data_IF_533801273163
#
_entry.id   IF_533801273163
#
_cell.length_a   1.000
_cell.length_b   1.000
_cell.length_c   1.000
_cell.angle_alpha   90.00
_cell.angle_beta   90.00
_cell.angle_gamma   90.00
#
_symmetry.space_group_name_H-M   'P 1'
#
loop_
_entity.id
_entity.type
_entity.pdbx_description
1 polymer ?
2 non-polymer ?
3 non-polymer ?
4 non-polymer ?
5 water ?
#
# COMPACT_ATOMS: atom_id res chain seq x y z
N UNK A 1 7.86 -14.89 -24.21
CA UNK A 1 7.93 -13.65 -23.38
C UNK A 1 8.91 -13.79 -22.20
N UNK A 2 10.20 -13.65 -22.49
CA UNK A 2 11.25 -13.69 -21.46
C UNK A 2 11.37 -12.34 -20.77
N UNK A 3 11.27 -12.35 -19.44
CA UNK A 3 11.48 -11.14 -18.64
C UNK A 3 13.00 -10.88 -18.49
N UNK A 4 13.39 -9.68 -18.05
CA UNK A 4 14.81 -9.39 -17.87
C UNK A 4 15.47 -10.40 -16.91
N UNK A 5 16.71 -10.79 -17.20
CA UNK A 5 17.43 -11.67 -16.31
C UNK A 5 17.60 -10.91 -14.98
N UNK A 6 17.16 -11.51 -13.89
CA UNK A 6 17.25 -10.89 -12.58
C UNK A 6 15.99 -10.18 -12.13
N UNK A 7 14.93 -10.29 -12.94
CA UNK A 7 13.61 -9.76 -12.60
C UNK A 7 13.15 -10.33 -11.26
N UNK A 8 12.50 -9.50 -10.43
CA UNK A 8 12.09 -9.91 -9.10
C UNK A 8 10.65 -10.40 -9.11
N UNK A 9 10.46 -11.64 -8.65
CA UNK A 9 9.12 -12.22 -8.51
C UNK A 9 8.85 -12.43 -7.03
N UNK A 10 7.79 -11.80 -6.55
CA UNK A 10 7.52 -11.69 -5.12
C UNK A 10 6.05 -11.95 -4.81
N UNK A 11 5.77 -12.08 -3.52
CA UNK A 11 4.42 -12.03 -2.96
C UNK A 11 4.46 -11.11 -1.73
N UNK A 12 3.31 -10.55 -1.36
CA UNK A 12 3.19 -9.63 -0.24
C UNK A 12 2.23 -10.07 0.85
N UNK A 13 2.57 -9.74 2.10
CA UNK A 13 1.62 -9.78 3.23
C UNK A 13 1.65 -8.45 4.00
N UNK A 14 0.76 -8.31 4.98
CA UNK A 14 0.80 -7.19 5.93
C UNK A 14 0.50 -7.74 7.32
N UNK A 15 1.20 -7.18 8.32
CA UNK A 15 1.21 -7.71 9.67
C UNK A 15 -0.17 -7.95 10.24
N UNK A 16 -1.01 -6.92 10.22
CA UNK A 16 -2.35 -7.07 10.80
C UNK A 16 -3.19 -8.05 9.99
N UNK A 17 -2.94 -8.11 8.69
CA UNK A 17 -3.75 -8.95 7.83
C UNK A 17 -3.46 -10.45 8.01
N UNK A 18 -2.25 -10.81 8.42
CA UNK A 18 -1.86 -12.23 8.57
C UNK A 18 -1.39 -12.72 9.96
N UNK A 19 -0.90 -11.84 10.82
CA UNK A 19 -0.12 -12.33 11.98
C UNK A 19 -0.92 -13.05 13.07
N UNK A 20 -2.12 -12.55 13.36
CA UNK A 20 -2.77 -12.86 14.63
C UNK A 20 -1.88 -12.46 15.79
N UNK A 21 -1.99 -13.20 16.91
CA UNK A 21 -1.20 -12.92 18.10
C UNK A 21 -1.30 -11.45 18.49
N UNK A 22 -2.51 -10.89 18.38
CA UNK A 22 -2.73 -9.45 18.53
C UNK A 22 -2.32 -8.90 19.91
N UNK A 23 -2.24 -9.79 20.90
CA UNK A 23 -1.84 -9.44 22.26
C UNK A 23 -0.83 -10.45 22.83
N UNK A 24 -0.23 -11.24 21.92
CA UNK A 24 0.79 -12.21 22.32
C UNK A 24 2.07 -11.52 22.74
N UNK A 25 2.73 -12.13 23.73
CA UNK A 25 4.08 -11.73 24.17
C UNK A 25 4.27 -10.24 24.48
N UNK A 26 3.25 -9.63 25.07
CA UNK A 26 3.35 -8.22 25.45
C UNK A 26 3.11 -7.19 24.34
N UNK A 27 2.73 -7.65 23.15
CA UNK A 27 2.34 -6.72 22.07
C UNK A 27 1.25 -5.74 22.53
N UNK A 28 1.48 -4.45 22.22
CA UNK A 28 0.49 -3.40 22.45
C UNK A 28 -0.62 -3.44 21.42
N UNK A 29 -1.79 -2.86 21.76
CA UNK A 29 -2.87 -2.79 20.79
C UNK A 29 -2.59 -1.77 19.67
N UNK A 30 -2.98 -2.13 18.44
CA UNK A 30 -2.97 -1.19 17.33
C UNK A 30 -4.42 -0.74 17.05
N UNK A 31 -4.56 0.27 16.18
CA UNK A 31 -5.89 0.85 15.90
C UNK A 31 -6.89 -0.16 15.34
N UNK A 32 -6.39 -1.20 14.68
CA UNK A 32 -7.25 -2.28 14.14
C UNK A 32 -7.73 -3.27 15.21
N UNK A 33 -6.94 -3.46 16.26
CA UNK A 33 -7.43 -4.22 17.41
C UNK A 33 -8.66 -3.54 18.00
N UNK A 34 -8.50 -2.26 18.33
CA UNK A 34 -9.56 -1.44 18.93
C UNK A 34 -10.79 -1.38 18.05
N UNK A 35 -10.57 -1.07 16.78
CA UNK A 35 -11.62 -0.91 15.77
C UNK A 35 -12.43 -2.21 15.54
N UNK A 36 -11.75 -3.33 15.31
CA UNK A 36 -12.49 -4.60 15.10
C UNK A 36 -13.17 -5.12 16.37
N UNK A 37 -12.57 -4.84 17.53
CA UNK A 37 -13.15 -5.27 18.80
C UNK A 37 -14.44 -4.52 19.16
N UNK A 38 -14.60 -3.33 18.61
CA UNK A 38 -15.78 -2.50 18.84
C UNK A 38 -17.02 -3.04 18.14
N UNK A 39 -16.82 -3.80 17.06
CA UNK A 39 -17.92 -4.38 16.28
C UNK A 39 -18.77 -3.30 15.63
N UNK A 40 -20.08 -3.52 15.58
CA UNK A 40 -21.02 -2.54 15.05
C UNK A 40 -21.10 -2.54 13.53
N UNK A 41 -20.78 -3.69 12.94
CA UNK A 41 -20.88 -3.96 11.49
C UNK A 41 -20.05 -3.05 10.58
N UNK A 42 -18.89 -2.63 11.07
CA UNK A 42 -17.96 -1.86 10.25
C UNK A 42 -17.05 -2.81 9.46
N UNK A 43 -16.88 -4.01 10.00
CA UNK A 43 -16.18 -5.08 9.32
C UNK A 43 -17.21 -6.19 9.00
N UNK A 44 -17.05 -6.83 7.84
CA UNK A 44 -17.85 -8.00 7.47
C UNK A 44 -17.98 -9.00 8.62
N UNK A 45 -19.24 -9.31 8.97
CA UNK A 45 -19.57 -10.27 10.06
C UNK A 45 -18.89 -10.00 11.41
N UNK A 46 -18.57 -8.74 11.69
CA UNK A 46 -17.78 -8.37 12.87
C UNK A 46 -16.50 -9.18 13.06
N UNK A 47 -15.80 -9.46 11.96
CA UNK A 47 -14.58 -10.25 12.01
C UNK A 47 -13.42 -9.41 12.55
N UNK A 48 -12.39 -10.09 13.05
CA UNK A 48 -11.19 -9.47 13.58
C UNK A 48 -9.94 -10.17 13.06
N UNK A 49 -8.81 -9.49 13.19
CA UNK A 49 -7.52 -10.12 12.94
C UNK A 49 -6.85 -10.64 14.19
N UNK A 50 -7.64 -10.99 15.22
CA UNK A 50 -7.10 -11.60 16.45
C UNK A 50 -6.21 -12.82 16.18
N UNK A 51 -6.62 -13.63 15.21
CA UNK A 51 -5.86 -14.80 14.79
C UNK A 51 -5.45 -14.68 13.31
N UNK A 52 -6.40 -14.31 12.45
CA UNK A 52 -6.17 -14.21 11.00
C UNK A 52 -5.51 -15.49 10.43
N UNK A 53 -4.36 -15.38 9.76
CA UNK A 53 -3.64 -16.57 9.23
C UNK A 53 -2.74 -17.22 10.28
N UNK A 54 -2.62 -16.54 11.43
CA UNK A 54 -1.81 -17.03 12.51
C UNK A 54 -0.32 -17.02 12.20
N UNK A 55 0.11 -16.12 11.31
CA UNK A 55 1.53 -16.07 10.89
C UNK A 55 2.55 -15.76 11.98
N UNK A 56 2.11 -15.15 13.07
CA UNK A 56 3.00 -14.97 14.21
C UNK A 56 3.39 -16.33 14.81
N UNK A 57 2.49 -17.29 14.71
CA UNK A 57 2.68 -18.62 15.28
C UNK A 57 3.18 -19.58 14.21
N UNK A 58 2.81 -19.31 12.96
CA UNK A 58 3.03 -20.25 11.86
C UNK A 58 3.93 -19.71 10.74
N UNK A 59 4.99 -18.97 11.11
CA UNK A 59 5.93 -18.48 10.10
C UNK A 59 6.52 -19.62 9.28
N UNK A 60 6.85 -20.72 9.94
CA UNK A 60 7.40 -21.87 9.23
C UNK A 60 6.53 -22.37 8.09
N UNK A 61 5.21 -22.22 8.23
CA UNK A 61 4.28 -22.54 7.15
C UNK A 61 4.31 -21.51 6.02
N UNK A 62 4.42 -20.22 6.36
CA UNK A 62 4.57 -19.19 5.34
C UNK A 62 5.84 -19.43 4.54
N UNK A 63 6.93 -19.75 5.21
CA UNK A 63 8.19 -20.01 4.53
C UNK A 63 8.06 -21.18 3.53
N UNK A 64 7.34 -22.22 3.90
CA UNK A 64 7.09 -23.34 2.99
C UNK A 64 6.43 -22.86 1.71
N UNK A 65 5.42 -22.01 1.87
CA UNK A 65 4.72 -21.39 0.74
C UNK A 65 5.64 -20.57 -0.13
N UNK A 66 6.45 -19.71 0.49
CA UNK A 66 7.43 -18.90 -0.22
C UNK A 66 8.43 -19.76 -1.00
N UNK A 67 8.90 -20.85 -0.40
CA UNK A 67 9.85 -21.73 -1.07
C UNK A 67 9.17 -22.47 -2.22
N UNK A 68 7.91 -22.86 -2.04
CA UNK A 68 7.17 -23.54 -3.09
C UNK A 68 7.00 -22.66 -4.32
N UNK A 69 6.77 -21.37 -4.10
CA UNK A 69 6.61 -20.44 -5.20
C UNK A 69 7.92 -20.16 -5.93
N UNK A 70 9.03 -20.31 -5.23
CA UNK A 70 10.36 -19.95 -5.75
C UNK A 70 10.53 -18.44 -5.83
N UNK A 71 9.89 -17.70 -4.92
CA UNK A 71 9.98 -16.23 -4.94
C UNK A 71 11.42 -15.79 -4.80
N UNK A 72 11.75 -14.71 -5.50
CA UNK A 72 13.06 -14.09 -5.37
C UNK A 72 13.01 -13.04 -4.26
N UNK A 73 11.81 -12.48 -4.02
CA UNK A 73 11.61 -11.47 -3.00
C UNK A 73 10.35 -11.81 -2.21
N UNK A 74 10.30 -11.41 -0.95
CA UNK A 74 9.08 -11.52 -0.16
C UNK A 74 8.85 -10.21 0.58
N UNK A 75 7.68 -9.63 0.37
CA UNK A 75 7.28 -8.40 1.02
C UNK A 75 6.39 -8.69 2.22
N UNK A 76 6.73 -8.06 3.35
CA UNK A 76 5.94 -8.18 4.58
C UNK A 76 6.11 -6.93 5.43
N UNK A 77 5.25 -6.73 6.41
CA UNK A 77 5.37 -5.53 7.27
C UNK A 77 5.72 -5.84 8.72
N UNK A 78 6.35 -4.85 9.35
CA UNK A 78 6.68 -4.86 10.77
C UNK A 78 5.54 -4.25 11.56
N UNK A 79 5.06 -4.96 12.59
CA UNK A 79 4.05 -4.41 13.50
C UNK A 79 4.72 -3.51 14.54
N UNK A 80 4.51 -2.21 14.37
CA UNK A 80 4.98 -1.14 15.26
C UNK A 80 4.58 -1.43 16.72
N UNK A 81 3.31 -1.78 16.91
CA UNK A 81 2.76 -2.05 18.24
C UNK A 81 3.26 -3.39 18.80
N UNK A 82 3.69 -4.31 17.93
CA UNK A 82 4.36 -5.55 18.37
C UNK A 82 5.80 -5.30 18.86
N UNK A 83 6.54 -4.49 18.11
CA UNK A 83 7.94 -4.17 18.45
C UNK A 83 8.04 -3.22 19.64
N UNK A 84 7.18 -2.20 19.62
CA UNK A 84 7.17 -1.11 20.60
C UNK A 84 5.74 -0.93 21.10
N UNK A 85 5.37 -1.70 22.13
CA UNK A 85 3.99 -1.73 22.65
C UNK A 85 3.35 -0.35 22.88
N UNK A 86 4.13 0.65 23.30
CA UNK A 86 3.59 2.01 23.47
C UNK A 86 3.92 3.00 22.33
N UNK A 87 4.58 2.51 21.29
CA UNK A 87 4.98 3.33 20.14
C UNK A 87 6.41 3.86 20.23
N UNK A 88 7.00 3.80 21.43
CA UNK A 88 8.35 4.37 21.65
C UNK A 88 9.36 3.32 22.08
N UNK A 89 10.63 3.66 22.00
CA UNK A 89 11.71 2.75 22.38
C UNK A 89 11.97 2.71 23.90
N UNK A 90 11.09 3.32 24.68
CA UNK A 90 11.11 3.20 26.14
C UNK A 90 10.97 1.76 26.63
N UNK A 91 10.24 0.96 25.85
CA UNK A 91 10.02 -0.45 26.12
C UNK A 91 10.07 -1.17 24.77
N UNK A 92 11.01 -2.10 24.66
CA UNK A 92 11.16 -2.91 23.47
C UNK A 92 10.68 -4.33 23.77
N UNK A 93 9.83 -4.86 22.88
CA UNK A 93 9.36 -6.23 22.96
C UNK A 93 10.34 -7.15 22.23
N UNK A 94 11.19 -7.83 22.99
CA UNK A 94 12.25 -8.66 22.36
C UNK A 94 11.69 -9.82 21.56
N UNK A 95 10.56 -10.36 22.00
CA UNK A 95 9.94 -11.44 21.24
C UNK A 95 9.47 -10.99 19.87
N UNK A 96 9.03 -9.73 19.77
CA UNK A 96 8.78 -9.08 18.49
C UNK A 96 10.01 -9.02 17.59
N UNK A 97 11.13 -8.50 18.12
CA UNK A 97 12.39 -8.47 17.38
C UNK A 97 12.82 -9.86 16.91
N UNK A 98 12.77 -10.82 17.82
CA UNK A 98 13.14 -12.21 17.53
C UNK A 98 12.35 -12.77 16.36
N UNK A 99 11.05 -12.48 16.34
CA UNK A 99 10.14 -12.96 15.33
C UNK A 99 10.53 -12.46 13.92
N UNK A 100 10.69 -11.15 13.77
CA UNK A 100 11.06 -10.57 12.48
C UNK A 100 12.49 -10.97 12.05
N UNK A 101 13.42 -11.07 13.00
CA UNK A 101 14.77 -11.56 12.72
C UNK A 101 14.76 -13.01 12.20
N UNK A 102 13.82 -13.81 12.71
CA UNK A 102 13.67 -15.17 12.25
C UNK A 102 13.14 -15.18 10.80
N UNK A 103 12.17 -14.33 10.48
CA UNK A 103 11.72 -14.15 9.08
C UNK A 103 12.87 -13.76 8.15
N UNK A 104 13.62 -12.72 8.54
CA UNK A 104 14.71 -12.19 7.74
C UNK A 104 15.84 -13.22 7.50
N UNK A 105 16.29 -13.86 8.58
CA UNK A 105 17.35 -14.87 8.50
C UNK A 105 16.92 -16.07 7.66
N UNK A 106 15.70 -16.54 7.88
CA UNK A 106 15.12 -17.64 7.08
C UNK A 106 15.06 -17.28 5.60
N UNK A 107 14.56 -16.08 5.28
CA UNK A 107 14.49 -15.66 3.89
C UNK A 107 15.89 -15.65 3.26
N UNK A 108 16.87 -15.11 3.98
CA UNK A 108 18.23 -15.01 3.45
C UNK A 108 18.91 -16.37 3.31
N UNK A 109 18.70 -17.27 4.27
CA UNK A 109 19.11 -18.68 4.19
C UNK A 109 18.74 -19.23 2.82
N UNK A 110 17.56 -18.84 2.35
CA UNK A 110 16.91 -19.44 1.19
C UNK A 110 17.03 -18.58 -0.06
N UNK A 111 17.89 -17.56 -0.01
CA UNK A 111 18.14 -16.68 -1.15
C UNK A 111 17.01 -15.71 -1.48
N UNK A 112 16.06 -15.57 -0.57
CA UNK A 112 14.91 -14.69 -0.78
C UNK A 112 15.21 -13.33 -0.16
N UNK A 113 15.06 -12.29 -0.97
CA UNK A 113 15.34 -10.92 -0.56
C UNK A 113 14.13 -10.27 0.12
N UNK A 114 14.29 -9.80 1.38
CA UNK A 114 13.16 -9.13 2.04
C UNK A 114 12.88 -7.74 1.50
N UNK A 115 11.60 -7.43 1.29
CA UNK A 115 11.13 -6.07 1.04
C UNK A 115 10.21 -5.71 2.23
N UNK A 116 10.67 -4.82 3.10
CA UNK A 116 10.02 -4.66 4.39
C UNK A 116 9.28 -3.33 4.51
N UNK A 117 7.99 -3.42 4.84
CA UNK A 117 7.14 -2.27 5.09
C UNK A 117 7.19 -1.93 6.58
N UNK A 118 7.60 -0.71 6.92
CA UNK A 118 7.61 -0.29 8.31
C UNK A 118 6.21 -0.13 8.93
N UNK A 119 5.28 0.40 8.14
CA UNK A 119 3.99 0.81 8.68
C UNK A 119 2.92 0.58 7.62
N UNK A 120 1.96 -0.28 7.95
CA UNK A 120 0.96 -0.75 7.01
C UNK A 120 -0.45 -0.63 7.63
N UNK A 121 -0.97 0.60 7.65
CA UNK A 121 -2.33 0.93 8.14
C UNK A 121 -2.57 0.68 9.64
N UNK A 122 -1.54 0.38 10.41
CA UNK A 122 -1.70 -0.18 11.77
C UNK A 122 -0.99 0.57 12.90
N UNK A 123 -1.38 1.82 13.11
CA UNK A 123 -0.79 2.63 14.16
C UNK A 123 -0.97 1.99 15.54
N UNK A 124 0.04 2.10 16.42
CA UNK A 124 -0.23 1.77 17.83
C UNK A 124 -1.34 2.68 18.37
N UNK A 125 -2.22 2.11 19.19
CA UNK A 125 -3.39 2.85 19.69
C UNK A 125 -2.96 4.08 20.49
N UNK A 126 -1.87 3.94 21.24
CA UNK A 126 -1.33 5.06 22.02
C UNK A 126 -1.07 6.27 21.13
N UNK A 127 -0.48 6.05 19.97
CA UNK A 127 -0.12 7.15 19.09
C UNK A 127 -1.34 7.77 18.39
N UNK A 128 -2.35 6.94 18.11
CA UNK A 128 -3.63 7.45 17.60
C UNK A 128 -4.34 8.34 18.64
N UNK A 129 -4.27 7.93 19.90
CA UNK A 129 -4.84 8.67 21.02
C UNK A 129 -4.17 10.03 21.16
N UNK A 130 -2.88 10.08 20.85
CA UNK A 130 -2.16 11.35 20.88
C UNK A 130 -2.31 12.15 19.58
N UNK A 131 -3.25 11.74 18.73
CA UNK A 131 -3.61 12.55 17.56
C UNK A 131 -3.44 11.82 16.22
N UNK A 132 -2.63 10.77 16.21
CA UNK A 132 -2.40 10.00 14.98
C UNK A 132 -1.78 10.89 13.93
N UNK A 133 -2.25 10.76 12.69
CA UNK A 133 -1.73 11.53 11.56
C UNK A 133 -2.28 12.97 11.42
N UNK A 134 -3.19 13.33 12.32
CA UNK A 134 -3.74 14.69 12.34
C UNK A 134 -2.86 15.67 13.12
N UNK A 135 -1.91 15.13 13.89
CA UNK A 135 -1.05 15.93 14.77
C UNK A 135 0.43 15.81 14.42
N UNK A 136 1.18 16.90 14.63
CA UNK A 136 2.62 16.99 14.32
C UNK A 136 3.50 16.00 15.08
N UNK A 137 3.11 15.68 16.32
CA UNK A 137 3.83 14.75 17.16
C UNK A 137 4.18 13.46 16.40
N UNK A 138 3.28 13.00 15.54
CA UNK A 138 3.47 11.72 14.81
C UNK A 138 4.78 11.67 14.00
N UNK A 139 5.24 12.81 13.50
CA UNK A 139 6.41 12.88 12.61
C UNK A 139 7.66 12.32 13.32
N UNK A 140 7.92 12.83 14.52
CA UNK A 140 9.08 12.40 15.30
C UNK A 140 8.89 10.95 15.80
N UNK A 141 7.65 10.59 16.12
CA UNK A 141 7.35 9.24 16.59
C UNK A 141 7.70 8.27 15.49
N UNK A 142 7.26 8.58 14.28
CA UNK A 142 7.54 7.73 13.11
C UNK A 142 9.03 7.71 12.75
N UNK A 143 9.68 8.86 12.82
CA UNK A 143 11.09 8.92 12.47
C UNK A 143 11.92 8.04 13.39
N UNK A 144 11.60 8.09 14.68
CA UNK A 144 12.28 7.30 15.68
C UNK A 144 11.99 5.80 15.53
N UNK A 145 10.73 5.45 15.25
CA UNK A 145 10.39 4.07 14.93
C UNK A 145 11.20 3.58 13.71
N UNK A 146 11.29 4.40 12.66
CA UNK A 146 12.06 4.02 11.47
C UNK A 146 13.55 3.74 11.76
N UNK A 147 14.18 4.65 12.51
CA UNK A 147 15.56 4.48 12.95
C UNK A 147 15.78 3.22 13.77
N UNK A 148 14.84 2.92 14.67
CA UNK A 148 14.87 1.66 15.42
C UNK A 148 14.87 0.46 14.47
N UNK A 149 14.01 0.48 13.44
CA UNK A 149 13.93 -0.62 12.47
C UNK A 149 15.18 -0.74 11.59
N UNK A 150 15.65 0.40 11.12
CA UNK A 150 16.88 0.46 10.33
C UNK A 150 18.03 -0.09 11.14
N UNK A 151 18.17 0.38 12.39
CA UNK A 151 19.20 -0.08 13.32
C UNK A 151 19.13 -1.59 13.54
N UNK A 152 17.94 -2.09 13.85
CA UNK A 152 17.74 -3.50 14.25
C UNK A 152 17.82 -4.49 13.11
N UNK A 153 17.26 -4.12 11.96
CA UNK A 153 17.11 -5.05 10.84
C UNK A 153 17.90 -4.69 9.58
N UNK A 154 18.42 -3.47 9.53
CA UNK A 154 19.03 -2.93 8.29
C UNK A 154 20.37 -3.51 7.86
N UNK A 155 21.01 -4.26 8.75
CA UNK A 155 22.22 -5.00 8.39
C UNK A 155 21.89 -6.14 7.40
N UNK A 156 20.61 -6.50 7.32
CA UNK A 156 20.17 -7.62 6.48
C UNK A 156 19.07 -7.24 5.47
N UNK A 157 18.31 -6.19 5.78
CA UNK A 157 17.25 -5.67 4.91
C UNK A 157 17.76 -4.45 4.15
N UNK A 158 17.62 -4.48 2.83
CA UNK A 158 18.14 -3.41 1.96
C UNK A 158 17.07 -2.70 1.12
N UNK A 159 15.81 -3.12 1.27
CA UNK A 159 14.72 -2.57 0.49
C UNK A 159 13.56 -2.31 1.44
N UNK A 160 13.22 -1.04 1.59
CA UNK A 160 12.25 -0.61 2.59
C UNK A 160 11.08 0.15 1.97
N UNK A 161 9.89 -0.13 2.49
CA UNK A 161 8.74 0.72 2.24
C UNK A 161 8.36 1.34 3.59
N UNK A 162 8.50 2.66 3.71
CA UNK A 162 8.26 3.31 5.01
C UNK A 162 6.79 3.22 5.40
N UNK A 163 5.93 3.63 4.47
CA UNK A 163 4.49 3.69 4.69
C UNK A 163 3.73 3.04 3.53
N UNK A 164 2.88 2.06 3.85
CA UNK A 164 2.02 1.48 2.85
C UNK A 164 0.87 2.41 2.46
N UNK A 165 0.74 2.65 1.15
CA UNK A 165 -0.39 3.39 0.56
C UNK A 165 -0.85 4.60 1.38
N UNK A 166 0.06 5.54 1.59
CA UNK A 166 -0.23 6.77 2.35
C UNK A 166 -1.46 7.49 1.82
N UNK A 167 -1.71 7.33 0.53
CA UNK A 167 -2.89 7.94 -0.09
C UNK A 167 -4.19 7.26 0.31
N UNK A 168 -4.20 5.92 0.33
CA UNK A 168 -5.38 5.17 0.80
C UNK A 168 -5.63 5.45 2.28
N UNK A 169 -4.55 5.41 3.08
CA UNK A 169 -4.62 5.68 4.52
C UNK A 169 -5.25 7.04 4.83
N UNK A 170 -4.71 8.10 4.22
CA UNK A 170 -5.21 9.47 4.39
C UNK A 170 -6.72 9.50 4.20
N UNK A 171 -7.16 8.93 3.08
CA UNK A 171 -8.57 8.96 2.70
C UNK A 171 -9.45 8.08 3.59
N UNK A 172 -9.11 6.80 3.66
CA UNK A 172 -9.87 5.83 4.46
C UNK A 172 -9.91 6.10 5.98
N UNK A 173 -8.78 6.49 6.57
CA UNK A 173 -8.73 6.71 8.01
C UNK A 173 -9.23 8.08 8.44
N UNK A 174 -8.91 9.10 7.66
CA UNK A 174 -9.03 10.46 8.17
C UNK A 174 -10.02 11.35 7.42
N UNK A 175 -10.39 10.95 6.21
CA UNK A 175 -11.37 11.72 5.46
C UNK A 175 -12.74 11.06 5.51
N UNK A 176 -12.83 9.84 4.99
CA UNK A 176 -14.08 9.09 4.99
C UNK A 176 -14.35 8.44 6.35
N UNK A 177 -13.29 8.18 7.10
CA UNK A 177 -13.41 7.51 8.38
C UNK A 177 -13.91 6.07 8.28
N UNK A 178 -13.54 5.37 7.20
CA UNK A 178 -13.93 3.97 7.02
C UNK A 178 -12.99 3.01 7.74
N UNK A 179 -11.75 3.45 7.93
CA UNK A 179 -10.72 2.76 8.71
C UNK A 179 -10.59 3.48 10.06
N UNK A 180 -10.00 2.82 11.08
CA UNK A 180 -9.72 3.53 12.35
C UNK A 180 -8.93 4.84 12.13
N UNK A 181 -9.24 5.91 12.88
CA UNK A 181 -10.09 5.99 14.08
C UNK A 181 -11.61 6.08 13.80
N UNK A 182 -12.00 6.07 12.54
CA UNK A 182 -13.41 5.86 12.16
C UNK A 182 -14.33 7.05 12.28
N UNK A 183 -13.78 8.27 12.22
CA UNK A 183 -14.59 9.50 12.27
C UNK A 183 -14.53 10.22 10.93
N UNK A 184 -15.69 10.44 10.28
CA UNK A 184 -15.71 11.22 9.04
C UNK A 184 -15.28 12.70 9.21
N UNK A 185 -14.36 13.14 8.34
CA UNK A 185 -13.96 14.55 8.25
C UNK A 185 -13.82 14.89 6.77
N UNK A 186 -14.96 14.85 6.05
CA UNK A 186 -14.99 15.07 4.61
C UNK A 186 -14.33 16.37 4.20
N UNK A 187 -13.40 16.27 3.25
CA UNK A 187 -12.71 17.43 2.70
C UNK A 187 -11.64 18.06 3.58
N UNK A 188 -11.47 17.55 4.80
CA UNK A 188 -10.51 18.17 5.74
C UNK A 188 -9.44 17.21 6.27
N UNK A 189 -9.87 16.13 6.91
CA UNK A 189 -8.96 15.20 7.58
C UNK A 189 -7.96 14.49 6.67
N UNK A 190 -8.38 14.19 5.45
CA UNK A 190 -7.52 13.55 4.46
C UNK A 190 -6.28 14.36 4.15
N UNK A 191 -6.48 15.65 3.85
CA UNK A 191 -5.37 16.57 3.53
C UNK A 191 -4.42 16.82 4.71
N UNK A 192 -4.95 16.88 5.93
CA UNK A 192 -4.13 17.01 7.13
C UNK A 192 -3.26 15.79 7.39
N UNK A 193 -3.86 14.60 7.27
CA UNK A 193 -3.13 13.33 7.38
C UNK A 193 -2.04 13.20 6.31
N UNK A 194 -2.41 13.51 5.07
CA UNK A 194 -1.50 13.46 3.91
C UNK A 194 -0.26 14.31 4.14
N UNK A 195 -0.47 15.50 4.68
CA UNK A 195 0.59 16.46 4.93
C UNK A 195 1.61 15.92 5.95
N UNK A 196 1.11 15.28 7.02
CA UNK A 196 1.97 14.71 8.04
C UNK A 196 2.62 13.40 7.60
N UNK A 197 1.90 12.63 6.80
CA UNK A 197 2.43 11.40 6.20
C UNK A 197 3.60 11.70 5.26
N UNK A 198 3.46 12.73 4.44
CA UNK A 198 4.55 13.14 3.54
C UNK A 198 5.79 13.59 4.33
N UNK A 199 5.60 14.49 5.29
CA UNK A 199 6.69 14.96 6.15
C UNK A 199 7.38 13.81 6.90
N UNK A 200 6.58 12.92 7.48
CA UNK A 200 7.11 11.78 8.22
C UNK A 200 7.96 10.88 7.31
N UNK A 201 7.41 10.50 6.15
CA UNK A 201 8.21 9.77 5.19
C UNK A 201 9.55 10.46 4.85
N UNK A 202 9.51 11.75 4.48
CA UNK A 202 10.74 12.50 4.13
C UNK A 202 11.75 12.51 5.27
N UNK A 203 11.27 12.67 6.50
CA UNK A 203 12.14 12.61 7.68
C UNK A 203 12.82 11.26 7.82
N UNK A 204 12.05 10.18 7.65
CA UNK A 204 12.62 8.85 7.76
C UNK A 204 13.69 8.57 6.68
N UNK A 205 13.42 9.06 5.45
CA UNK A 205 14.40 9.01 4.35
C UNK A 205 15.73 9.69 4.71
N UNK A 206 15.64 10.92 5.22
CA UNK A 206 16.81 11.66 5.66
C UNK A 206 17.54 10.96 6.79
N UNK A 207 16.80 10.42 7.76
CA UNK A 207 17.43 9.56 8.78
C UNK A 207 18.16 8.37 8.15
N UNK A 208 17.53 7.68 7.21
CA UNK A 208 18.22 6.59 6.52
C UNK A 208 19.50 7.08 5.80
N UNK A 209 19.33 8.14 5.03
CA UNK A 209 20.38 8.70 4.20
C UNK A 209 21.56 9.14 5.04
N UNK A 210 21.29 9.82 6.15
CA UNK A 210 22.33 10.42 7.02
C UNK A 210 23.03 9.41 7.92
N UNK A 211 22.26 8.43 8.41
CA UNK A 211 22.71 7.56 9.49
C UNK A 211 22.99 6.13 9.09
N UNK A 212 22.30 5.64 8.06
CA UNK A 212 22.35 4.22 7.73
C UNK A 212 22.88 3.84 6.35
N UNK A 213 22.58 4.67 5.34
CA UNK A 213 22.89 4.34 3.95
C UNK A 213 24.35 3.95 3.68
N UNK A 214 25.29 4.74 4.20
CA UNK A 214 26.70 4.50 3.94
C UNK A 214 27.09 3.05 4.27
N UNK A 215 26.66 2.57 5.43
CA UNK A 215 26.99 1.21 5.88
C UNK A 215 26.08 0.15 5.27
N UNK A 216 24.78 0.45 5.20
CA UNK A 216 23.77 -0.55 4.86
C UNK A 216 23.52 -0.69 3.36
N UNK A 217 23.66 0.42 2.63
CA UNK A 217 23.67 0.43 1.16
C UNK A 217 22.35 -0.04 0.56
N UNK A 218 21.26 0.32 1.23
CA UNK A 218 19.93 -0.06 0.76
C UNK A 218 19.17 1.08 0.12
N UNK A 219 17.88 0.85 -0.11
CA UNK A 219 17.02 1.89 -0.63
C UNK A 219 15.64 1.92 0.01
N UNK A 220 15.10 3.13 0.03
CA UNK A 220 13.91 3.50 0.79
C UNK A 220 12.94 4.28 -0.11
N UNK A 221 11.68 3.85 -0.09
CA UNK A 221 10.57 4.55 -0.75
C UNK A 221 9.31 4.39 0.11
N UNK A 222 8.18 4.84 -0.43
CA UNK A 222 6.86 4.57 0.18
C UNK A 222 5.97 4.08 -0.96
N UNK A 223 4.95 3.30 -0.63
CA UNK A 223 4.15 2.75 -1.71
C UNK A 223 2.89 3.59 -1.92
N UNK A 224 2.50 3.73 -3.18
CA UNK A 224 1.32 4.50 -3.50
C UNK A 224 0.32 3.70 -4.32
N UNK A 225 -0.92 3.69 -3.85
CA UNK A 225 -2.00 3.03 -4.54
C UNK A 225 -2.28 3.85 -5.80
N UNK A 226 -2.50 3.18 -6.91
CA UNK A 226 -2.78 3.86 -8.17
C UNK A 226 -3.88 3.15 -8.94
N UNK A 227 -4.92 3.92 -9.26
CA UNK A 227 -5.98 3.49 -10.13
C UNK A 227 -5.72 4.20 -11.44
N UNK A 228 -5.59 3.43 -12.53
CA UNK A 228 -5.46 4.08 -13.82
C UNK A 228 -6.80 4.69 -14.20
N UNK A 229 -6.76 5.86 -14.85
CA UNK A 229 -7.99 6.61 -15.11
C UNK A 229 -8.09 7.12 -16.55
N UNK A 230 -9.24 6.87 -17.14
CA UNK A 230 -9.53 7.22 -18.54
C UNK A 230 -10.78 8.10 -18.60
N UNK A 231 -10.84 9.03 -19.57
CA UNK A 231 -12.07 9.81 -19.74
C UNK A 231 -13.27 8.93 -20.10
N UNK A 232 -14.44 9.24 -19.52
CA UNK A 232 -15.65 8.45 -19.76
C UNK A 232 -16.07 8.56 -21.21
N UNK A 233 -16.12 9.79 -21.71
CA UNK A 233 -16.30 10.10 -23.12
C UNK A 233 -14.92 10.47 -23.65
N UNK A 234 -14.28 9.57 -24.42
CA UNK A 234 -12.90 9.75 -24.89
C UNK A 234 -12.69 10.99 -25.77
N UNK A 235 -13.77 11.57 -26.30
CA UNK A 235 -13.67 12.74 -27.16
C UNK A 235 -13.91 14.06 -26.42
N UNK A 236 -14.43 13.96 -25.19
CA UNK A 236 -14.70 15.11 -24.33
C UNK A 236 -13.44 15.66 -23.69
N UNK A 237 -13.13 16.91 -24.02
CA UNK A 237 -11.97 17.64 -23.47
C UNK A 237 -12.04 17.78 -21.94
N UNK A 238 -13.22 18.14 -21.41
CA UNK A 238 -13.41 18.21 -19.96
C UNK A 238 -13.21 16.86 -19.28
N UNK A 239 -13.67 15.78 -19.92
CA UNK A 239 -13.46 14.42 -19.42
C UNK A 239 -11.99 14.02 -19.47
N UNK A 240 -11.33 14.33 -20.58
CA UNK A 240 -9.90 14.12 -20.74
C UNK A 240 -9.11 14.83 -19.65
N UNK A 241 -9.45 16.10 -19.42
CA UNK A 241 -8.81 16.92 -18.40
C UNK A 241 -9.14 16.45 -16.98
N UNK A 242 -10.36 15.95 -16.82
CA UNK A 242 -10.83 15.43 -15.53
C UNK A 242 -10.16 14.12 -15.13
N UNK A 243 -9.96 13.21 -16.10
CA UNK A 243 -9.18 11.99 -15.85
C UNK A 243 -7.73 12.32 -15.45
N UNK A 244 -7.09 13.22 -16.18
CA UNK A 244 -5.75 13.69 -15.84
C UNK A 244 -5.67 14.25 -14.42
N UNK A 245 -6.65 15.08 -14.07
CA UNK A 245 -6.69 15.77 -12.78
C UNK A 245 -6.96 14.78 -11.65
N UNK A 246 -7.78 13.76 -11.94
CA UNK A 246 -8.06 12.70 -10.98
C UNK A 246 -6.81 11.85 -10.68
N UNK A 247 -5.96 11.64 -11.69
CA UNK A 247 -4.69 10.96 -11.48
C UNK A 247 -3.81 11.84 -10.58
N UNK A 248 -3.79 13.13 -10.89
CA UNK A 248 -3.02 14.13 -10.15
C UNK A 248 -3.45 14.22 -8.68
N UNK A 249 -4.76 14.18 -8.43
CA UNK A 249 -5.31 14.25 -7.09
C UNK A 249 -4.99 13.04 -6.20
N UNK A 250 -5.09 11.83 -6.74
CA UNK A 250 -4.96 10.63 -5.91
C UNK A 250 -3.53 10.07 -5.85
N UNK A 251 -2.74 10.34 -6.90
CA UNK A 251 -1.37 9.81 -7.00
C UNK A 251 -0.29 10.90 -6.91
N UNK A 252 -0.39 11.90 -7.77
CA UNK A 252 0.67 12.92 -7.86
C UNK A 252 0.69 13.85 -6.64
N UNK A 253 -0.45 13.96 -5.93
CA UNK A 253 -0.50 14.75 -4.69
C UNK A 253 0.63 14.33 -3.73
N UNK A 254 0.89 13.02 -3.66
CA UNK A 254 1.99 12.46 -2.86
C UNK A 254 3.30 12.39 -3.63
N UNK A 255 3.23 11.94 -4.88
CA UNK A 255 4.46 11.58 -5.59
C UNK A 255 5.24 12.81 -6.07
N UNK A 256 4.53 13.88 -6.45
CA UNK A 256 5.20 15.13 -6.85
C UNK A 256 6.13 15.72 -5.77
N UNK A 257 5.63 15.96 -4.53
CA UNK A 257 6.58 16.49 -3.52
C UNK A 257 7.80 15.60 -3.27
N UNK A 258 7.57 14.30 -3.16
CA UNK A 258 8.63 13.35 -2.79
C UNK A 258 9.62 13.11 -3.93
N UNK A 259 9.12 13.00 -5.16
CA UNK A 259 9.98 12.68 -6.31
C UNK A 259 10.45 13.89 -7.12
N UNK A 260 9.68 14.98 -7.09
CA UNK A 260 9.92 16.10 -8.01
C UNK A 260 10.45 17.39 -7.36
N UNK A 261 9.67 18.01 -6.48
CA UNK A 261 10.05 19.35 -6.00
C UNK A 261 9.56 19.75 -4.61
N UNK A 262 9.09 18.77 -3.84
CA UNK A 262 8.67 19.03 -2.47
C UNK A 262 7.35 19.78 -2.29
N UNK A 263 6.62 20.03 -3.37
CA UNK A 263 5.34 20.74 -3.24
C UNK A 263 4.21 19.98 -3.91
N UNK A 264 2.97 20.27 -3.52
CA UNK A 264 1.79 19.68 -4.15
C UNK A 264 1.66 20.09 -5.62
N UNK A 265 0.91 19.29 -6.42
CA UNK A 265 0.56 19.69 -7.80
C UNK A 265 -0.22 21.00 -7.79
N UNK A 266 0.03 21.87 -8.77
CA UNK A 266 -0.57 23.21 -8.81
C UNK A 266 -2.09 23.18 -8.94
N UNK A 267 -2.61 22.20 -9.68
CA UNK A 267 -4.06 22.09 -9.86
C UNK A 267 -4.75 21.65 -8.57
N UNK A 268 -4.03 20.91 -7.73
CA UNK A 268 -4.52 20.48 -6.42
C UNK A 268 -4.60 21.70 -5.49
N UNK A 269 -3.52 22.49 -5.44
CA UNK A 269 -3.48 23.69 -4.62
C UNK A 269 -4.55 24.69 -5.03
N UNK A 270 -4.73 24.88 -6.34
CA UNK A 270 -5.64 25.91 -6.84
C UNK A 270 -7.11 25.51 -6.71
N UNK A 271 -7.41 24.23 -6.90
CA UNK A 271 -8.78 23.72 -6.79
C UNK A 271 -9.28 23.77 -5.36
N UNK A 272 -8.44 23.34 -4.42
CA UNK A 272 -8.80 23.30 -3.01
C UNK A 272 -8.83 24.70 -2.40
N UNK A 273 -7.86 25.54 -2.77
CA UNK A 273 -7.80 26.92 -2.29
C UNK A 273 -9.05 27.71 -2.69
N UNK A 274 -9.53 27.44 -3.91
CA UNK A 274 -10.71 28.11 -4.44
C UNK A 274 -12.02 27.69 -3.76
N UNK A 275 -12.26 26.37 -3.65
CA UNK A 275 -13.43 25.88 -2.90
C UNK A 275 -13.40 26.32 -1.43
N UNK A 276 -12.22 26.27 -0.81
CA UNK A 276 -12.03 26.66 0.59
C UNK A 276 -12.44 28.10 0.85
N UNK A 277 -12.08 28.98 -0.07
CA UNK A 277 -12.38 30.40 0.05
C UNK A 277 -13.89 30.63 -0.06
N UNK A 278 -14.51 30.00 -1.06
CA UNK A 278 -15.96 30.06 -1.27
C UNK A 278 -16.74 29.48 -0.08
N UNK A 279 -16.13 28.55 0.64
CA UNK A 279 -16.77 27.88 1.77
C UNK A 279 -16.63 28.67 3.07
N UNK A 280 -15.91 29.79 3.00
CA UNK A 280 -15.70 30.63 4.19
C UNK A 280 -14.55 30.26 5.09
N UNK A 281 -13.65 29.38 4.64
CA UNK A 281 -12.41 29.12 5.40
C UNK A 281 -11.43 30.29 5.23
N UNK A 282 -10.74 30.70 6.31
CA UNK A 282 -9.69 31.73 6.21
C UNK A 282 -8.35 31.24 5.62
N UNK A 283 -8.24 29.93 5.42
CA UNK A 283 -7.04 29.32 4.87
C UNK A 283 -7.48 28.09 4.10
N UNK A 284 -6.72 27.68 3.09
CA UNK A 284 -7.06 26.50 2.32
C UNK A 284 -7.11 25.24 3.17
N UNK A 285 -8.02 24.34 2.85
CA UNK A 285 -8.12 23.07 3.57
C UNK A 285 -6.90 22.18 3.33
N UNK A 286 -6.14 22.49 2.27
CA UNK A 286 -4.85 21.85 2.01
C UNK A 286 -3.74 22.62 2.71
N UNK A 287 -3.11 22.01 3.73
CA UNK A 287 -2.00 22.73 4.41
C UNK A 287 -0.83 22.97 3.47
N UNK A 288 -0.18 24.12 3.62
CA UNK A 288 0.98 24.46 2.79
C UNK A 288 2.24 23.87 3.36
N UNK A 289 3.17 23.51 2.48
CA UNK A 289 4.55 23.26 2.91
C UNK A 289 5.30 24.58 2.98
N UNK A 290 6.10 24.76 4.02
CA UNK A 290 7.01 25.90 4.09
C UNK A 290 8.13 25.68 3.07
N UNK A 291 8.86 26.75 2.76
CA UNK A 291 10.00 26.66 1.83
C UNK A 291 11.07 25.69 2.33
N UNK A 292 11.35 25.72 3.64
CA UNK A 292 12.28 24.76 4.26
C UNK A 292 11.74 23.32 4.14
N UNK A 293 10.43 23.16 4.33
CA UNK A 293 9.77 21.87 4.20
C UNK A 293 9.82 21.31 2.78
N UNK A 294 9.61 22.18 1.78
CA UNK A 294 9.74 21.77 0.38
C UNK A 294 11.14 21.23 0.04
N UNK A 295 12.17 21.85 0.62
CA UNK A 295 13.56 21.43 0.40
C UNK A 295 13.88 20.10 1.08
N UNK A 296 13.24 19.87 2.22
CA UNK A 296 13.46 18.65 2.98
C UNK A 296 12.71 17.47 2.32
N UNK A 297 11.54 17.74 1.75
CA UNK A 297 10.71 16.70 1.15
C UNK A 297 11.20 16.26 -0.25
N UNK A 298 11.71 17.22 -1.03
CA UNK A 298 12.14 16.95 -2.39
C UNK A 298 13.22 15.87 -2.44
N UNK A 299 12.99 14.85 -3.27
CA UNK A 299 13.98 13.81 -3.55
C UNK A 299 14.17 12.79 -2.44
N UNK A 300 13.08 12.39 -1.80
CA UNK A 300 13.14 11.46 -0.67
C UNK A 300 12.62 10.04 -0.99
N UNK A 301 12.90 9.57 -2.20
CA UNK A 301 12.55 8.19 -2.60
C UNK A 301 13.58 7.64 -3.56
N UNK A 302 14.05 6.45 -3.27
CA UNK A 302 15.09 5.79 -4.06
C UNK A 302 14.55 4.97 -5.23
N UNK A 303 13.25 4.75 -5.24
CA UNK A 303 12.58 4.03 -6.32
C UNK A 303 11.10 4.29 -6.22
N UNK A 304 10.36 3.95 -7.25
CA UNK A 304 8.95 4.24 -7.27
C UNK A 304 8.20 2.95 -6.95
N UNK A 305 7.42 2.96 -5.86
CA UNK A 305 6.69 1.79 -5.43
C UNK A 305 5.22 2.08 -5.65
N UNK A 306 4.59 1.26 -6.48
CA UNK A 306 3.21 1.48 -6.88
C UNK A 306 2.41 0.19 -6.66
N UNK A 307 1.12 0.35 -6.34
CA UNK A 307 0.26 -0.79 -6.07
C UNK A 307 -0.99 -0.61 -6.92
N UNK A 308 -1.13 -1.51 -7.90
CA UNK A 308 -2.14 -1.40 -8.94
C UNK A 308 -3.10 -2.57 -8.86
N UNK A 309 -4.40 -2.27 -8.90
CA UNK A 309 -5.42 -3.32 -8.95
C UNK A 309 -6.45 -3.12 -10.07
N UNK A 310 -6.75 -1.86 -10.39
CA UNK A 310 -7.95 -1.55 -11.19
C UNK A 310 -7.90 -0.19 -11.89
N UNK A 311 -8.91 0.04 -12.74
CA UNK A 311 -9.03 1.22 -13.58
C UNK A 311 -10.47 1.74 -13.44
N UNK A 312 -10.68 3.04 -13.68
CA UNK A 312 -12.03 3.61 -13.72
C UNK A 312 -12.16 4.63 -14.84
N UNK A 313 -13.41 4.90 -15.22
CA UNK A 313 -13.73 6.00 -16.12
C UNK A 313 -13.98 7.23 -15.28
N UNK A 314 -13.58 8.38 -15.81
CA UNK A 314 -13.74 9.64 -15.10
C UNK A 314 -14.63 10.58 -15.91
N UNK A 315 -15.58 11.19 -15.23
CA UNK A 315 -16.42 12.21 -15.82
C UNK A 315 -16.22 13.49 -15.01
N UNK A 316 -16.10 14.63 -15.69
CA UNK A 316 -16.09 15.93 -15.04
C UNK A 316 -17.44 16.18 -14.35
N UNK A 317 -17.39 16.67 -13.12
CA UNK A 317 -18.60 17.00 -12.38
C UNK A 317 -18.39 18.30 -11.62
N UNK A 318 -18.90 19.39 -12.18
CA UNK A 318 -18.76 20.73 -11.60
C UNK A 318 -19.29 20.75 -10.17
N UNK A 319 -18.53 21.37 -9.26
CA UNK A 319 -18.98 21.55 -7.90
C UNK A 319 -19.76 22.86 -7.81
N UNK A 320 -20.97 22.85 -8.37
CA UNK A 320 -21.85 24.01 -8.45
C UNK A 320 -22.28 24.51 -7.07
N UNK A 321 -22.66 23.56 -6.21
CA UNK A 321 -23.21 23.86 -4.88
C UNK A 321 -22.13 24.11 -3.81
N UNK A 322 -20.86 24.06 -4.21
CA UNK A 322 -19.74 24.29 -3.29
C UNK A 322 -19.68 23.27 -2.17
N UNK A 323 -20.01 22.02 -2.50
CA UNK A 323 -20.04 20.94 -1.52
C UNK A 323 -18.63 20.56 -1.05
N UNK A 324 -18.57 19.96 0.14
CA UNK A 324 -17.31 19.73 0.84
C UNK A 324 -16.90 18.26 0.75
N UNK A 325 -15.80 18.02 0.03
CA UNK A 325 -15.24 16.67 -0.10
C UNK A 325 -14.10 16.65 -1.09
N UNK A 326 -13.33 15.57 -1.10
CA UNK A 326 -12.21 15.44 -2.05
C UNK A 326 -12.70 15.31 -3.50
N UNK A 327 -13.72 14.47 -3.73
CA UNK A 327 -14.31 14.31 -5.07
C UNK A 327 -14.78 15.66 -5.61
N UNK A 328 -15.46 16.43 -4.74
CA UNK A 328 -15.96 17.76 -5.08
C UNK A 328 -14.84 18.75 -5.35
N UNK A 329 -13.75 18.65 -4.58
CA UNK A 329 -12.55 19.46 -4.83
C UNK A 329 -11.93 19.21 -6.19
N UNK A 330 -11.89 17.95 -6.59
CA UNK A 330 -11.35 17.54 -7.88
C UNK A 330 -12.36 17.76 -9.02
N UNK A 331 -13.63 17.92 -8.64
CA UNK A 331 -14.76 18.09 -9.56
C UNK A 331 -14.83 16.94 -10.57
N UNK A 332 -14.96 15.74 -10.03
CA UNK A 332 -15.00 14.51 -10.82
C UNK A 332 -15.98 13.53 -10.22
N UNK A 333 -16.40 12.56 -11.03
CA UNK A 333 -17.05 11.37 -10.55
C UNK A 333 -16.38 10.21 -11.25
N UNK A 334 -16.41 9.04 -10.63
CA UNK A 334 -15.82 7.84 -11.23
C UNK A 334 -16.81 6.68 -11.25
N UNK A 335 -16.62 5.77 -12.21
CA UNK A 335 -17.48 4.60 -12.40
C UNK A 335 -16.84 3.61 -13.37
N UNK A 336 -17.21 2.32 -13.29
CA UNK A 336 -16.63 1.33 -14.20
C UNK A 336 -17.23 1.39 -15.59
N UNK A 337 -16.56 0.75 -16.56
CA UNK A 337 -17.19 0.44 -17.84
C UNK A 337 -18.08 -0.76 -17.57
N UNK A 338 -19.33 -0.74 -18.09
CA UNK A 338 -20.26 -1.88 -17.98
C UNK A 338 -19.68 -3.22 -18.43
N UNK A 339 -18.73 -3.19 -19.36
CA UNK A 339 -18.19 -4.40 -19.95
C UNK A 339 -17.22 -5.17 -19.04
N UNK A 340 -16.63 -4.47 -18.06
CA UNK A 340 -15.58 -5.03 -17.21
C UNK A 340 -16.10 -6.00 -16.17
N UNK A 341 -15.37 -7.09 -15.97
CA UNK A 341 -15.65 -8.03 -14.90
C UNK A 341 -15.10 -7.51 -13.57
N UNK A 342 -15.67 -7.98 -12.47
CA UNK A 342 -15.24 -7.54 -11.14
C UNK A 342 -15.51 -8.53 -10.03
N UNK A 343 -14.68 -8.43 -8.99
CA UNK A 343 -15.00 -8.93 -7.64
C UNK A 343 -14.75 -7.74 -6.72
N UNK A 344 -15.77 -7.38 -5.93
CA UNK A 344 -15.76 -6.15 -5.12
C UNK A 344 -15.37 -4.92 -5.96
N UNK A 345 -14.47 -4.09 -5.43
CA UNK A 345 -14.04 -2.88 -6.13
C UNK A 345 -13.01 -3.18 -7.21
N UNK A 346 -12.55 -4.43 -7.29
CA UNK A 346 -11.49 -4.81 -8.23
C UNK A 346 -12.11 -5.19 -9.58
N UNK A 347 -12.17 -4.21 -10.48
CA UNK A 347 -12.59 -4.42 -11.86
C UNK A 347 -11.38 -4.80 -12.68
N UNK A 348 -11.51 -5.90 -13.44
CA UNK A 348 -10.41 -6.48 -14.17
C UNK A 348 -10.07 -5.70 -15.44
N UNK A 349 -9.05 -4.84 -15.35
CA UNK A 349 -8.59 -4.06 -16.50
C UNK A 349 -7.06 -4.13 -16.60
N UNK A 350 -6.52 -5.26 -17.11
CA UNK A 350 -5.07 -5.49 -17.16
C UNK A 350 -4.26 -4.39 -17.87
N UNK A 351 -4.76 -3.89 -19.00
CA UNK A 351 -4.05 -2.85 -19.74
C UNK A 351 -3.85 -1.56 -18.95
N UNK A 352 -4.64 -1.39 -17.89
CA UNK A 352 -4.50 -0.27 -16.96
C UNK A 352 -3.09 -0.21 -16.38
N UNK A 353 -2.51 -1.37 -16.05
CA UNK A 353 -1.15 -1.41 -15.48
C UNK A 353 -0.07 -0.93 -16.46
N UNK A 354 -0.26 -1.21 -17.75
CA UNK A 354 0.62 -0.72 -18.80
C UNK A 354 0.58 0.81 -18.93
N UNK A 355 -0.63 1.36 -18.95
CA UNK A 355 -0.83 2.81 -19.03
C UNK A 355 -0.17 3.50 -17.83
N UNK A 356 -0.43 2.95 -16.65
CA UNK A 356 0.14 3.45 -15.41
C UNK A 356 1.67 3.42 -15.42
N UNK A 357 2.27 2.32 -15.84
CA UNK A 357 3.74 2.22 -15.86
C UNK A 357 4.37 3.23 -16.81
N UNK A 358 3.73 3.42 -17.97
CA UNK A 358 4.15 4.45 -18.91
C UNK A 358 4.00 5.85 -18.29
N UNK A 359 2.88 6.11 -17.63
CA UNK A 359 2.67 7.37 -16.90
C UNK A 359 3.77 7.63 -15.88
N UNK A 360 4.09 6.62 -15.07
CA UNK A 360 5.12 6.79 -14.06
C UNK A 360 6.48 7.11 -14.71
N UNK A 361 6.84 6.33 -15.72
CA UNK A 361 8.06 6.61 -16.51
C UNK A 361 8.12 8.04 -17.07
N UNK A 362 7.02 8.49 -17.66
CA UNK A 362 6.95 9.82 -18.28
C UNK A 362 6.96 10.96 -17.27
N UNK A 363 6.33 10.73 -16.12
CA UNK A 363 6.09 11.81 -15.16
C UNK A 363 7.21 11.89 -14.12
N UNK A 364 7.80 10.74 -13.80
CA UNK A 364 8.77 10.68 -12.69
C UNK A 364 10.21 10.33 -13.12
N UNK A 365 10.59 10.83 -14.30
CA UNK A 365 11.95 10.73 -14.83
C UNK A 365 12.49 9.30 -14.92
N UNK A 366 11.69 8.40 -15.49
CA UNK A 366 12.12 7.03 -15.76
C UNK A 366 12.77 6.39 -14.52
N UNK A 367 11.99 6.24 -13.42
CA UNK A 367 12.59 5.71 -12.20
C UNK A 367 12.61 4.19 -12.20
N UNK A 368 13.37 3.60 -11.28
CA UNK A 368 13.21 2.19 -10.94
C UNK A 368 11.83 2.01 -10.35
N UNK A 369 11.09 1.03 -10.87
CA UNK A 369 9.74 0.73 -10.39
C UNK A 369 9.62 -0.67 -9.77
N UNK A 370 9.07 -0.72 -8.56
CA UNK A 370 8.58 -1.95 -7.95
C UNK A 370 7.05 -1.87 -7.91
N UNK A 371 6.38 -2.90 -8.39
CA UNK A 371 4.95 -3.05 -8.14
C UNK A 371 4.89 -3.83 -6.84
N UNK A 372 4.61 -3.13 -5.74
CA UNK A 372 4.64 -3.75 -4.41
C UNK A 372 3.33 -4.44 -4.01
N UNK A 373 2.27 -4.18 -4.77
CA UNK A 373 1.03 -4.97 -4.73
C UNK A 373 0.32 -4.97 -6.07
N UNK A 374 -0.14 -6.16 -6.45
CA UNK A 374 -1.09 -6.37 -7.54
C UNK A 374 -1.70 -7.75 -7.33
N UNK A 375 -2.98 -7.89 -7.61
CA UNK A 375 -3.65 -9.19 -7.50
C UNK A 375 -5.15 -9.11 -7.71
N UNK A 376 -5.83 -10.22 -7.45
CA UNK A 376 -7.28 -10.34 -7.68
C UNK A 376 -7.90 -11.16 -6.54
N UNK A 377 -9.04 -10.69 -5.99
CA UNK A 377 -9.72 -11.49 -4.97
C UNK A 377 -10.72 -12.49 -5.56
N UNK A 378 -11.01 -13.52 -4.78
CA UNK A 378 -12.16 -14.37 -5.00
C UNK A 378 -13.16 -14.23 -3.84
N UNK A 379 -14.44 -14.43 -4.14
CA UNK A 379 -15.48 -14.47 -3.11
C UNK A 379 -15.70 -15.90 -2.65
N UNK A 380 -16.37 -16.05 -1.50
CA UNK A 380 -16.86 -17.38 -1.08
C UNK A 380 -18.14 -17.75 -1.89
N UNK A 381 -18.23 -19.00 -2.37
CA UNK A 381 -17.22 -20.06 -2.24
C UNK A 381 -16.08 -19.85 -3.24
N UNK A 382 -14.84 -19.91 -2.76
CA UNK A 382 -13.68 -19.74 -3.65
C UNK A 382 -13.11 -21.08 -4.07
N UNK A 383 -13.13 -21.38 -5.39
CA UNK A 383 -12.60 -22.66 -5.88
C UNK A 383 -11.08 -22.70 -5.77
N UNK A 384 -10.54 -23.84 -5.37
CA UNK A 384 -9.09 -24.03 -5.36
C UNK A 384 -8.51 -24.03 -6.78
N UNK A 385 -9.24 -24.63 -7.71
CA UNK A 385 -8.88 -24.57 -9.12
C UNK A 385 -9.36 -23.26 -9.74
N UNK A 386 -8.68 -22.17 -9.40
CA UNK A 386 -9.09 -20.82 -9.77
C UNK A 386 -8.61 -20.40 -11.16
N UNK A 387 -9.06 -21.14 -12.18
CA UNK A 387 -8.62 -20.95 -13.56
C UNK A 387 -8.99 -19.60 -14.18
N UNK A 388 -10.15 -19.05 -13.82
CA UNK A 388 -10.57 -17.73 -14.28
C UNK A 388 -9.71 -16.63 -13.69
N UNK A 389 -9.43 -16.71 -12.39
CA UNK A 389 -8.55 -15.72 -11.77
C UNK A 389 -7.14 -15.80 -12.36
N UNK A 390 -6.62 -17.01 -12.56
CA UNK A 390 -5.28 -17.12 -13.14
C UNK A 390 -5.18 -16.43 -14.50
N UNK A 391 -6.27 -16.53 -15.28
CA UNK A 391 -6.38 -15.85 -16.56
C UNK A 391 -6.23 -14.33 -16.45
N UNK A 392 -6.82 -13.73 -15.41
CA UNK A 392 -6.60 -12.30 -15.11
C UNK A 392 -5.12 -12.01 -14.83
N UNK A 393 -4.47 -12.90 -14.07
CA UNK A 393 -3.04 -12.79 -13.81
C UNK A 393 -2.23 -12.86 -15.09
N UNK A 394 -2.49 -13.90 -15.89
CA UNK A 394 -1.82 -14.10 -17.18
C UNK A 394 -1.88 -12.85 -18.05
N UNK A 395 -3.08 -12.27 -18.20
CA UNK A 395 -3.22 -11.05 -18.97
C UNK A 395 -2.42 -9.90 -18.34
N UNK A 396 -2.38 -9.85 -17.01
CA UNK A 396 -1.64 -8.77 -16.33
C UNK A 396 -0.14 -8.90 -16.62
N UNK A 397 0.39 -10.12 -16.56
CA UNK A 397 1.82 -10.34 -16.85
C UNK A 397 2.18 -10.00 -18.30
N UNK A 398 1.22 -10.21 -19.22
CA UNK A 398 1.39 -9.76 -20.61
C UNK A 398 1.49 -8.24 -20.74
N UNK A 399 0.73 -7.53 -19.91
CA UNK A 399 0.81 -6.07 -19.91
C UNK A 399 2.12 -5.55 -19.35
N UNK A 400 2.61 -6.20 -18.28
CA UNK A 400 3.93 -5.91 -17.72
C UNK A 400 5.03 -6.11 -18.75
N UNK A 401 4.97 -7.22 -19.48
CA UNK A 401 5.97 -7.54 -20.51
C UNK A 401 5.99 -6.48 -21.61
N UNK A 402 4.80 -6.04 -22.03
CA UNK A 402 4.67 -4.96 -22.99
C UNK A 402 5.26 -3.64 -22.47
N UNK A 403 5.03 -3.34 -21.18
CA UNK A 403 5.51 -2.08 -20.60
C UNK A 403 7.03 -2.06 -20.57
N UNK A 404 7.61 -3.23 -20.30
CA UNK A 404 9.06 -3.41 -20.31
C UNK A 404 9.62 -3.35 -21.73
N UNK A 405 9.06 -4.16 -22.62
CA UNK A 405 9.58 -4.34 -23.98
C UNK A 405 9.30 -3.17 -24.91
N UNK A 406 8.03 -2.76 -24.98
CA UNK A 406 7.64 -1.68 -25.86
C UNK A 406 7.96 -0.32 -25.24
N UNK A 407 7.47 -0.09 -24.01
CA UNK A 407 7.58 1.21 -23.39
C UNK A 407 8.89 1.44 -22.66
N UNK A 408 9.71 0.38 -22.54
CA UNK A 408 11.00 0.41 -21.87
C UNK A 408 10.92 0.95 -20.43
N UNK A 409 9.86 0.58 -19.72
CA UNK A 409 9.70 0.97 -18.32
C UNK A 409 10.67 0.15 -17.47
N UNK A 410 11.31 0.79 -16.49
CA UNK A 410 12.25 0.10 -15.61
C UNK A 410 11.55 -0.58 -14.42
N UNK A 411 10.69 -1.55 -14.74
CA UNK A 411 10.05 -2.41 -13.75
C UNK A 411 11.01 -3.54 -13.33
N UNK A 412 11.41 -3.53 -12.06
CA UNK A 412 12.40 -4.50 -11.55
C UNK A 412 11.81 -5.59 -10.67
N UNK A 413 10.74 -5.26 -9.96
CA UNK A 413 10.07 -6.23 -9.10
C UNK A 413 8.55 -6.22 -9.29
N UNK A 414 7.97 -7.41 -9.36
CA UNK A 414 6.52 -7.57 -9.32
C UNK A 414 6.15 -8.34 -8.07
N UNK A 415 5.25 -7.78 -7.27
CA UNK A 415 4.84 -8.40 -6.00
C UNK A 415 3.35 -8.67 -6.01
N UNK A 416 2.99 -9.96 -5.96
CA UNK A 416 1.59 -10.38 -5.94
C UNK A 416 0.96 -10.19 -4.57
N UNK A 417 -0.19 -9.52 -4.51
CA UNK A 417 -1.00 -9.50 -3.30
C UNK A 417 -2.08 -10.58 -3.45
N UNK A 418 -2.05 -11.65 -2.66
CA UNK A 418 -1.18 -11.83 -1.48
C UNK A 418 -0.64 -13.26 -1.47
N UNK A 419 0.38 -13.52 -0.65
CA UNK A 419 0.83 -14.88 -0.42
C UNK A 419 -0.33 -15.73 0.12
N UNK A 420 -1.10 -15.13 1.02
CA UNK A 420 -2.13 -15.84 1.79
C UNK A 420 -3.48 -15.15 1.70
N UNK A 421 -4.56 -15.95 1.64
CA UNK A 421 -5.87 -15.40 1.97
C UNK A 421 -5.73 -14.81 3.38
N UNK A 422 -6.29 -13.63 3.57
CA UNK A 422 -6.10 -12.94 4.83
C UNK A 422 -7.25 -11.99 5.22
N UNK A 423 -7.05 -11.21 6.27
CA UNK A 423 -8.05 -10.25 6.75
C UNK A 423 -8.01 -9.00 5.89
N UNK A 424 -8.97 -8.90 4.98
CA UNK A 424 -9.01 -7.83 4.00
C UNK A 424 -9.78 -6.63 4.56
N UNK A 425 -9.22 -6.05 5.62
CA UNK A 425 -9.71 -4.84 6.25
C UNK A 425 -11.25 -4.92 6.45
N UNK A 426 -12.01 -3.93 5.98
CA UNK A 426 -13.48 -3.93 6.21
C UNK A 426 -14.22 -5.12 5.60
N UNK A 427 -13.62 -5.76 4.61
CA UNK A 427 -14.22 -6.95 3.98
C UNK A 427 -13.94 -8.21 4.78
N UNK A 428 -13.13 -8.07 5.84
CA UNK A 428 -12.73 -9.23 6.64
C UNK A 428 -12.22 -10.35 5.75
N UNK A 429 -12.63 -11.59 6.05
CA UNK A 429 -12.14 -12.76 5.30
C UNK A 429 -12.96 -13.07 4.04
N UNK A 430 -13.91 -12.20 3.72
CA UNK A 430 -14.84 -12.47 2.61
C UNK A 430 -14.21 -12.17 1.24
N UNK A 431 -13.04 -11.50 1.25
CA UNK A 431 -12.27 -11.18 0.06
C UNK A 431 -10.93 -11.94 0.11
N UNK A 432 -10.77 -12.91 -0.78
CA UNK A 432 -9.66 -13.86 -0.73
C UNK A 432 -8.62 -13.60 -1.83
N UNK A 433 -7.56 -12.89 -1.45
CA UNK A 433 -6.54 -12.43 -2.41
C UNK A 433 -5.37 -13.38 -2.54
N UNK A 434 -5.36 -14.42 -1.70
CA UNK A 434 -4.20 -15.29 -1.56
C UNK A 434 -3.87 -16.15 -2.76
N UNK A 435 -2.58 -16.41 -2.93
CA UNK A 435 -2.10 -17.47 -3.82
C UNK A 435 -2.29 -18.80 -3.11
N UNK A 436 -2.26 -18.75 -1.77
CA UNK A 436 -2.53 -19.90 -0.94
C UNK A 436 -3.81 -19.71 -0.17
N UNK A 437 -4.68 -20.73 -0.27
CA UNK A 437 -5.95 -20.76 0.46
C UNK A 437 -5.70 -20.97 1.93
N UNK A 438 -6.46 -20.28 2.79
CA UNK A 438 -6.37 -20.49 4.24
C UNK A 438 -7.75 -20.80 4.81
N UNK A 439 -7.84 -21.86 5.62
CA UNK A 439 -9.11 -22.20 6.26
C UNK A 439 -9.18 -21.57 7.64
N UNK A 440 -9.96 -20.50 7.75
CA UNK A 440 -10.10 -19.72 8.99
C UNK A 440 -10.96 -20.39 10.09
N UNK A 441 -11.62 -21.50 9.73
CA UNK A 441 -12.44 -22.27 10.68
C UNK A 441 -11.59 -23.31 11.37
N UNK A 442 -10.44 -23.61 10.76
CA UNK A 442 -9.54 -24.64 11.25
C UNK A 442 -8.48 -23.98 12.14
N UNK A 443 -8.41 -24.40 13.43
CA UNK A 443 -7.50 -23.73 14.37
C UNK A 443 -6.04 -23.80 13.94
N UNK A 444 -5.70 -24.75 13.08
CA UNK A 444 -4.34 -24.87 12.53
C UNK A 444 -4.05 -23.93 11.36
N UNK A 445 -5.08 -23.25 10.87
CA UNK A 445 -5.02 -22.35 9.70
C UNK A 445 -4.17 -22.92 8.55
N UNK A 446 -4.50 -24.15 8.08
CA UNK A 446 -3.69 -24.79 7.04
C UNK A 446 -3.68 -24.00 5.72
N UNK A 447 -2.48 -23.87 5.13
CA UNK A 447 -2.35 -23.27 3.80
C UNK A 447 -2.38 -24.34 2.72
N UNK A 448 -3.18 -24.11 1.69
CA UNK A 448 -3.28 -25.02 0.53
C UNK A 448 -3.23 -24.16 -0.74
N UNK A 449 -2.36 -24.53 -1.71
CA UNK A 449 -2.22 -23.75 -2.94
C UNK A 449 -3.48 -23.69 -3.80
N UNK A 450 -3.81 -22.49 -4.26
CA UNK A 450 -4.72 -22.31 -5.38
C UNK A 450 -4.01 -22.74 -6.65
N UNK A 451 -4.74 -22.84 -7.77
CA UNK A 451 -4.11 -23.14 -9.06
C UNK A 451 -3.15 -22.02 -9.45
N UNK A 452 -3.56 -20.77 -9.20
CA UNK A 452 -2.68 -19.62 -9.37
C UNK A 452 -1.28 -19.81 -8.76
N UNK A 453 -1.17 -20.41 -7.58
CA UNK A 453 0.14 -20.65 -6.96
C UNK A 453 1.02 -21.52 -7.85
N UNK A 454 0.44 -22.62 -8.36
CA UNK A 454 1.16 -23.57 -9.21
C UNK A 454 1.57 -22.89 -10.51
N UNK A 455 0.66 -22.11 -11.08
CA UNK A 455 0.91 -21.38 -12.31
C UNK A 455 1.93 -20.26 -12.14
N UNK A 456 1.81 -19.50 -11.05
CA UNK A 456 2.83 -18.47 -10.72
C UNK A 456 4.23 -19.04 -10.56
N UNK A 457 4.32 -20.22 -9.92
CA UNK A 457 5.59 -20.89 -9.73
C UNK A 457 6.25 -21.20 -11.09
N UNK A 458 5.42 -21.51 -12.09
CA UNK A 458 5.90 -21.78 -13.46
C UNK A 458 6.45 -20.52 -14.12
N UNK A 459 5.67 -19.44 -14.06
CA UNK A 459 6.12 -18.13 -14.53
C UNK A 459 7.49 -17.79 -13.93
N UNK A 460 7.63 -17.94 -12.61
CA UNK A 460 8.87 -17.60 -11.92
C UNK A 460 10.03 -18.47 -12.38
N UNK A 461 9.79 -19.78 -12.41
CA UNK A 461 10.78 -20.77 -12.85
C UNK A 461 11.27 -20.51 -14.29
N UNK A 462 10.33 -20.17 -15.18
CA UNK A 462 10.68 -19.85 -16.57
C UNK A 462 11.10 -18.41 -16.78
N UNK A 463 10.98 -17.59 -15.74
CA UNK A 463 11.14 -16.14 -15.80
C UNK A 463 10.41 -15.52 -16.99
N UNK A 464 9.13 -15.90 -17.14
CA UNK A 464 8.37 -15.42 -18.26
C UNK A 464 7.20 -16.29 -18.66
N UNK A 465 6.59 -15.92 -19.78
CA UNK A 465 5.28 -16.43 -20.16
C UNK A 465 5.34 -17.33 -21.39
N UNK A 466 4.25 -18.08 -21.61
CA UNK A 466 4.03 -18.86 -22.84
C UNK A 466 3.59 -17.97 -24.00
#
# INVERSE_FOLDING_TARGET
>A
MAFPAGFGWAAATAAYQVEGGWDADGKGPCVWDTFTHQGGERVFKNQTGDVACGSYTLWEEDLKCIKQLGLTHYRFSLSWSRLLPDGTTGFINQKGIDYYNKIIDDLLKNGVTPIVTLYHFDLPQTLEDQGGWLSEAIIESFDKYAQFCFSTFGDRVKQWITINEANVLSVMSYDLGMFPPGIPHFGTGGYQAAHNLIKAHARSWHSYDSLFRKKQKGMVSLSLFAVWLEPADPNSVSDQEAAKRAITFHLDLFAKPIFIDGDYPEVVKSQIASMSQKQGYPSSRLPEFTEEEKKMIKGTADFFAVQYYTTRLIKYQENKKGELGILQDAEIEFFPDPSWKNVDWIYVVPWGVCKLLKYIKDTYNNPVIYITENGFPQSDPAPLDDTQRWEYFRQTFQELFKAIQLDKVNLQVYCAWSLLDNFEWNQGYSSRFGLFHVDFEDPARPRVPYTSAKEYAKIIRNNGLEAHL
#
